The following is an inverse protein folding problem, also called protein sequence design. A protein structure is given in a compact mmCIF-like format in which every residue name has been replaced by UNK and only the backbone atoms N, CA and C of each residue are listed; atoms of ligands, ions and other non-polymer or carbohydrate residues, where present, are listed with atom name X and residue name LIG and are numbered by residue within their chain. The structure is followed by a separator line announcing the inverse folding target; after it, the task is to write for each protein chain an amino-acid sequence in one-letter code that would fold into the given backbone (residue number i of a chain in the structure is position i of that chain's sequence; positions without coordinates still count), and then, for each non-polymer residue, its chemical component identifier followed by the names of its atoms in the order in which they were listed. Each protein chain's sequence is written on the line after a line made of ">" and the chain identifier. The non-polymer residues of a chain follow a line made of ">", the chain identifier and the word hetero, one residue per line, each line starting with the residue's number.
data_IF_749657933220
#
_entry.id   IF_749657933220
#
_cell.length_a   1.000
_cell.length_b   1.000
_cell.length_c   1.000
_cell.angle_alpha   90.00
_cell.angle_beta   90.00
_cell.angle_gamma   90.00
#
_symmetry.space_group_name_H-M   'P 1'
#
loop_
_entity.id
_entity.type
_entity.pdbx_description
1 polymer ?
#
# COMPACT_ATOMS: atom_id res chain seq x y z
N UNK A 1 -56.61 -3.43 6.40
CA UNK A 1 -55.50 -2.93 5.80
C UNK A 1 -54.84 -4.40 6.43
N UNK A 2 -54.34 -4.66 4.79
CA UNK A 2 -53.66 -5.83 5.31
C UNK A 2 -51.74 -5.98 5.46
N UNK A 3 -51.74 -6.61 6.39
CA UNK A 3 -50.17 -6.68 6.78
C UNK A 3 -49.32 -6.82 6.36
N UNK A 4 -49.18 -7.26 4.69
CA UNK A 4 -48.70 -7.50 3.53
C UNK A 4 -48.20 -6.33 3.01
N UNK A 5 -48.67 -5.43 3.42
CA UNK A 5 -48.15 -4.14 2.78
C UNK A 5 -47.14 -3.89 3.07
N UNK A 6 -46.87 -4.16 4.23
CA UNK A 6 -45.35 -3.59 5.27
C UNK A 6 -44.41 -4.15 4.97
N UNK A 7 -44.14 -5.76 4.03
CA UNK A 7 -42.99 -6.09 3.57
C UNK A 7 -42.70 -5.68 2.59
N UNK A 8 -43.08 -4.47 1.60
CA UNK A 8 -42.70 -3.96 0.49
C UNK A 8 -41.69 -3.04 0.33
N UNK A 9 -41.47 -2.37 1.78
CA UNK A 9 -40.51 -1.25 2.21
C UNK A 9 -38.91 -1.62 2.49
N UNK A 10 -39.11 -2.70 2.25
CA UNK A 10 -37.68 -3.42 2.21
C UNK A 10 -36.48 -3.53 1.00
N UNK A 11 -36.46 -2.52 0.42
CA UNK A 11 -35.28 -2.84 -1.02
C UNK A 11 -34.55 -1.24 -0.97
N UNK A 12 -34.60 -0.46 -0.10
CA UNK A 12 -33.91 1.28 -0.01
C UNK A 12 -32.87 1.27 1.34
N UNK A 13 -32.98 0.75 2.27
CA UNK A 13 -31.70 0.55 3.18
C UNK A 13 -30.52 -0.32 3.13
N UNK A 14 -30.67 -1.53 2.58
CA UNK A 14 -29.32 -2.27 2.16
C UNK A 14 -28.71 -1.79 0.74
N UNK A 15 -29.28 -0.77 -0.23
CA UNK A 15 -28.13 -0.20 -0.82
C UNK A 15 -27.72 1.29 -0.75
N UNK A 16 -27.59 1.41 0.68
CA UNK A 16 -26.90 2.91 1.35
C UNK A 16 -25.64 2.64 0.60
N UNK A 17 -24.84 3.01 -0.13
CA UNK A 17 -23.43 3.47 -0.98
C UNK A 17 -22.64 3.32 0.53
N UNK A 18 -22.55 1.89 1.39
CA UNK A 18 -20.59 1.95 2.12
C UNK A 18 -19.94 1.94 1.17
N UNK A 19 -18.73 3.07 1.42
CA UNK A 19 -17.72 3.56 1.02
C UNK A 19 -16.85 2.10 0.69
N UNK A 20 -16.61 1.41 -0.97
CA UNK A 20 -16.50 0.63 -0.53
C UNK A 20 -14.90 0.87 -1.40
N UNK A 21 -13.97 0.71 -0.31
CA UNK A 21 -12.45 1.04 -1.02
C UNK A 21 -12.01 -0.51 -1.32
N UNK A 22 -11.33 -0.34 -2.93
CA UNK A 22 -11.07 -1.08 -3.59
C UNK A 22 -9.48 -1.06 -3.84
N UNK A 23 -8.87 -2.36 -3.39
CA UNK A 23 -7.60 -1.83 -3.46
C UNK A 23 -6.84 -2.95 -4.54
N UNK A 24 -5.89 -2.47 -5.40
CA UNK A 24 -5.12 -3.27 -6.43
C UNK A 24 -3.58 -3.95 -5.76
N UNK A 25 -3.70 -4.94 -5.57
CA UNK A 25 -2.28 -5.50 -4.67
C UNK A 25 -1.42 -5.60 -6.11
N UNK A 26 0.10 -5.02 -6.61
CA UNK A 26 1.00 -5.07 -7.56
C UNK A 26 2.08 -5.66 -6.73
N UNK A 27 2.74 -6.72 -7.95
CA UNK A 27 3.97 -7.39 -7.75
C UNK A 27 5.03 -6.05 -7.72
N UNK A 28 6.21 -6.43 -7.34
CA UNK A 28 7.18 -5.26 -7.61
C UNK A 28 7.46 -5.01 -8.63
N UNK A 29 7.67 -5.52 -10.03
CA UNK A 29 7.61 -5.98 -11.23
C UNK A 29 6.16 -5.28 -11.82
N UNK A 30 5.35 -5.30 -11.76
CA UNK A 30 4.12 -4.62 -11.78
C UNK A 30 3.88 -3.15 -11.46
N UNK A 31 4.42 -2.77 -9.85
CA UNK A 31 4.61 -1.62 -9.82
C UNK A 31 5.85 -0.41 -9.91
N UNK A 32 6.97 -1.20 -10.36
CA UNK A 32 8.07 -0.78 -11.36
C UNK A 32 7.56 0.05 -12.61
N UNK A 33 6.69 -1.16 -13.10
CA UNK A 33 6.63 -0.72 -14.22
C UNK A 33 5.13 0.14 -14.28
N UNK A 34 4.84 0.70 -13.42
CA UNK A 34 3.62 1.63 -13.67
C UNK A 34 4.45 2.93 -12.66
N UNK A 35 5.18 3.24 -11.81
CA UNK A 35 6.17 3.76 -11.63
C UNK A 35 6.68 4.57 -12.39
N UNK A 36 7.59 3.70 -13.00
CA UNK A 36 8.82 3.90 -13.95
C UNK A 36 9.04 3.30 -15.11
N UNK A 37 7.47 3.74 -15.72
CA UNK A 37 7.53 3.47 -17.44
C UNK A 37 8.71 3.49 -18.30
N UNK A 38 9.37 2.36 -18.82
CA UNK A 38 10.47 2.41 -19.63
C UNK A 38 11.70 2.32 -18.94
N UNK A 39 11.70 2.34 -17.67
CA UNK A 39 13.28 2.16 -16.84
C UNK A 39 13.10 1.23 -16.41
N UNK A 40 14.41 0.06 -16.90
CA UNK A 40 14.38 -0.74 -16.63
C UNK A 40 15.31 -1.23 -15.27
N UNK A 41 14.64 -1.24 -14.03
CA UNK A 41 14.96 -1.41 -12.74
C UNK A 41 15.50 -2.67 -12.45
N UNK A 42 16.26 -3.12 -11.42
CA UNK A 42 17.00 -4.45 -10.92
C UNK A 42 17.13 -4.06 -9.67
N UNK A 43 16.74 -5.37 -9.06
CA UNK A 43 17.29 -5.79 -7.36
C UNK A 43 18.86 -5.33 -6.90
N UNK A 44 18.72 -4.50 -6.32
CA UNK A 44 20.46 -3.96 -5.82
C UNK A 44 20.18 -4.36 -4.28
N UNK A 45 21.59 -4.53 -3.85
CA UNK A 45 21.62 -4.17 -2.59
C UNK A 45 23.17 -3.52 -1.89
N UNK A 46 22.67 -2.11 -1.59
CA UNK A 46 23.70 -1.26 -0.70
C UNK A 46 24.20 -1.25 0.18
N UNK A 47 25.53 -1.58 0.86
CA UNK A 47 26.16 -1.15 1.83
C UNK A 47 26.02 0.31 2.45
N UNK A 48 25.30 0.43 3.19
CA UNK A 48 25.41 1.60 4.01
C UNK A 48 27.16 2.16 4.50
N UNK A 49 28.22 3.08 4.43
CA UNK A 49 28.62 3.48 5.44
C UNK A 49 28.19 3.48 6.80
N UNK A 50 29.04 3.49 7.77
CA UNK A 50 28.68 4.06 9.38
C UNK A 50 28.23 5.48 9.05
N UNK A 51 29.07 6.33 8.50
CA UNK A 51 28.18 7.63 8.62
C UNK A 51 26.82 7.62 8.29
N UNK A 52 26.29 6.93 6.82
CA UNK A 52 24.84 6.67 6.71
C UNK A 52 24.39 6.29 7.21
N UNK A 53 24.66 5.25 7.90
CA UNK A 53 23.46 4.61 8.78
C UNK A 53 23.84 5.30 10.38
N UNK A 54 24.48 5.74 10.48
CA UNK A 54 24.21 7.13 11.93
C UNK A 54 23.64 7.88 11.62
N UNK A 55 23.41 8.99 10.56
CA UNK A 55 22.65 10.20 10.01
C UNK A 55 21.45 9.38 9.77
N UNK A 56 20.98 8.28 9.22
CA UNK A 56 19.72 8.06 8.75
C UNK A 56 18.89 7.23 10.75
N UNK A 57 20.02 7.01 11.52
CA UNK A 57 19.18 7.05 12.54
C UNK A 57 18.81 8.09 13.57
N UNK A 58 19.77 9.38 12.87
CA UNK A 58 19.08 10.39 13.53
C UNK A 58 18.17 11.17 13.41
N UNK A 59 18.08 11.18 11.93
CA UNK A 59 17.29 11.87 11.51
C UNK A 59 15.67 11.22 11.62
N UNK A 60 15.55 9.67 11.62
CA UNK A 60 14.38 8.64 11.62
C UNK A 60 13.89 8.44 13.26
N UNK A 61 15.44 8.64 14.13
CA UNK A 61 14.84 8.05 15.54
C UNK A 61 14.42 6.53 15.45
N UNK A 62 14.87 5.96 14.55
CA UNK A 62 14.64 4.45 14.70
C UNK A 62 16.10 3.51 14.65
N UNK A 63 16.18 2.93 15.11
CA UNK A 63 17.34 1.84 15.67
C UNK A 63 18.04 1.10 13.75
N UNK A 64 19.05 1.62 12.86
CA UNK A 64 19.16 1.02 11.61
C UNK A 64 20.31 -0.51 12.48
N UNK A 65 19.48 -1.82 11.87
CA UNK A 65 20.12 -2.73 12.54
C UNK A 65 20.83 -3.13 11.40
N UNK A 66 20.66 -3.15 10.29
CA UNK A 66 21.08 -4.31 8.96
C UNK A 66 21.73 -2.52 8.13
N UNK A 67 23.27 -3.02 7.70
CA UNK A 67 23.61 -1.79 6.62
C UNK A 67 23.30 -2.43 5.42
N UNK A 68 22.96 -3.64 5.02
CA UNK A 68 22.62 -4.03 4.00
C UNK A 68 21.20 -3.80 3.55
N UNK A 69 20.84 -2.31 2.70
CA UNK A 69 19.63 -2.18 2.24
C UNK A 69 19.38 -2.80 0.60
N UNK A 70 18.49 -3.58 0.99
CA UNK A 70 17.92 -3.71 -0.69
C UNK A 70 16.91 -2.57 -1.33
N UNK A 71 17.03 -2.52 -2.34
CA UNK A 71 16.79 -1.19 -3.69
C UNK A 71 16.01 -2.39 -4.53
N UNK A 72 15.12 -1.60 -5.34
CA UNK A 72 14.68 -2.00 -6.44
C UNK A 72 13.92 -0.89 -7.11
#
# INVERSE_FOLDING_TARGET
>A
MSRFQALWLVPAAVVAPHWAVAATYLSVEQAQQVLFPGIPLKAGTVRLTEEQKAEIQKRSGARVRSADVQIW
#
